data_IF_295046331452
#
_entry.id   IF_295046331452
#
_cell.length_a   1.000
_cell.length_b   1.000
_cell.length_c   1.000
_cell.angle_alpha   90.00
_cell.angle_beta   90.00
_cell.angle_gamma   90.00
#
_symmetry.space_group_name_H-M   'P 1'
#
loop_
_entity.id
_entity.type
_entity.pdbx_description
1 polymer ?
#
# COMPACT_ATOMS: atom_id res chain seq x y z
N UNK A 1 -17.69 7.82 -26.46
CA UNK A 1 -16.83 6.56 -27.60
C UNK A 1 -15.35 6.51 -26.81
N UNK A 2 -14.59 7.74 -26.23
CA UNK A 2 -12.98 7.62 -26.07
C UNK A 2 -12.84 6.38 -24.65
N UNK A 3 -13.89 6.83 -23.45
CA UNK A 3 -14.20 5.10 -22.68
C UNK A 3 -14.17 4.22 -23.16
N UNK A 4 -15.03 3.44 -24.44
CA UNK A 4 -14.86 2.18 -24.79
C UNK A 4 -13.71 1.75 -26.00
N UNK A 5 -13.17 2.65 -26.67
CA UNK A 5 -11.95 2.38 -27.56
C UNK A 5 -10.82 2.30 -26.49
N UNK A 6 -10.52 2.83 -25.01
CA UNK A 6 -9.49 2.43 -23.83
C UNK A 6 -9.71 1.49 -23.17
N UNK A 7 -11.37 0.76 -22.87
CA UNK A 7 -11.37 -0.50 -22.67
C UNK A 7 -11.02 -1.57 -23.56
N UNK A 8 -11.65 -1.69 -24.81
CA UNK A 8 -10.95 -2.28 -25.75
C UNK A 8 -9.84 -2.62 -26.11
N UNK A 9 -9.01 -1.45 -26.45
CA UNK A 9 -7.55 -1.96 -26.20
C UNK A 9 -6.77 -2.37 -24.65
N UNK A 10 -7.46 -1.78 -23.81
CA UNK A 10 -6.90 -2.88 -22.62
C UNK A 10 -7.28 -4.25 -22.55
N UNK A 11 -8.60 -4.50 -23.57
CA UNK A 11 -8.79 -6.16 -23.17
C UNK A 11 -8.19 -6.95 -24.33
N UNK A 12 -7.69 -5.88 -25.52
CA UNK A 12 -7.04 -7.07 -26.81
C UNK A 12 -5.46 -6.71 -26.06
N UNK A 13 -5.12 -5.80 -25.45
CA UNK A 13 -3.63 -6.04 -25.13
C UNK A 13 -3.23 -7.54 -23.95
N UNK A 14 -4.43 -7.22 -22.87
CA UNK A 14 -4.48 -8.34 -21.94
C UNK A 14 -4.70 -9.85 -22.39
N UNK A 15 -5.44 -9.83 -23.81
CA UNK A 15 -5.54 -11.07 -24.26
C UNK A 15 -4.27 -11.14 -25.28
N UNK A 16 -3.64 -10.76 -25.68
CA UNK A 16 -2.40 -10.57 -26.59
C UNK A 16 -0.98 -10.81 -25.88
N UNK A 17 -1.46 -10.20 -24.59
CA UNK A 17 0.04 -10.57 -23.46
C UNK A 17 -0.51 -11.88 -22.11
N UNK A 18 -1.92 -12.56 -22.23
CA UNK A 18 -1.99 -13.08 -21.58
C UNK A 18 -1.23 -14.12 -20.40
N UNK A 19 -0.20 -14.57 -21.33
CA UNK A 19 0.61 -15.68 -20.69
C UNK A 19 1.98 -14.67 -19.78
N UNK A 20 2.27 -13.75 -20.30
CA UNK A 20 3.26 -12.95 -19.75
C UNK A 20 2.57 -12.16 -18.14
N UNK A 21 1.10 -11.56 -18.60
CA UNK A 21 0.48 -11.31 -17.39
C UNK A 21 0.36 -12.30 -16.44
N UNK A 22 0.11 -13.54 -16.65
CA UNK A 22 -0.05 -14.46 -15.33
C UNK A 22 1.07 -15.14 -15.03
N UNK A 23 2.25 -15.08 -15.82
CA UNK A 23 3.61 -15.37 -15.04
C UNK A 23 4.07 -14.28 -14.40
N UNK A 24 3.89 -12.91 -14.34
CA UNK A 24 3.92 -11.81 -13.35
C UNK A 24 3.01 -11.92 -12.33
N UNK A 25 2.12 -12.22 -12.48
CA UNK A 25 1.04 -12.59 -11.33
C UNK A 25 1.20 -13.49 -10.11
N UNK A 26 1.69 -14.61 -10.64
CA UNK A 26 2.41 -15.53 -10.08
C UNK A 26 3.77 -15.74 -9.41
N UNK A 27 4.67 -14.52 -10.21
CA UNK A 27 5.74 -14.09 -9.71
C UNK A 27 5.35 -12.95 -8.61
N UNK A 28 4.68 -12.31 -8.50
CA UNK A 28 3.91 -11.41 -7.61
C UNK A 28 3.36 -11.98 -6.50
N UNK A 29 2.95 -13.20 -6.46
CA UNK A 29 2.51 -13.57 -5.78
C UNK A 29 3.15 -14.96 -4.81
N UNK A 30 4.47 -15.38 -5.17
CA UNK A 30 5.57 -15.69 -4.25
C UNK A 30 6.08 -15.43 -3.05
N UNK A 31 6.47 -15.71 -2.15
CA UNK A 31 6.97 -15.51 -0.91
C UNK A 31 7.57 -14.36 -1.19
N UNK A 32 7.42 -13.13 0.12
CA UNK A 32 8.63 -12.27 0.19
C UNK A 32 9.50 -12.33 1.51
N UNK A 33 9.25 -13.37 1.88
CA UNK A 33 10.07 -13.38 3.84
C UNK A 33 11.76 -13.19 3.30
N UNK A 34 12.11 -12.04 4.11
CA UNK A 34 13.21 -11.82 3.56
C UNK A 34 13.70 -10.51 2.81
N UNK A 35 12.97 -10.59 1.61
CA UNK A 35 12.75 -9.83 0.33
C UNK A 35 13.26 -8.17 1.57
N UNK A 36 13.55 -7.06 0.70
CA UNK A 36 13.61 -5.88 1.24
C UNK A 36 12.88 -5.38 0.10
N UNK A 37 11.99 -4.63 0.78
CA UNK A 37 10.60 -4.29 0.29
C UNK A 37 10.42 -2.30 0.73
N UNK A 38 9.74 -1.91 -0.45
CA UNK A 38 9.83 -0.68 0.16
C UNK A 38 8.61 -0.40 1.11
N UNK A 39 8.48 0.88 2.04
CA UNK A 39 8.02 1.03 3.27
C UNK A 39 7.99 2.26 2.58
N UNK A 40 8.34 3.16 1.77
CA UNK A 40 7.95 4.51 1.17
C UNK A 40 9.11 4.90 -0.30
N UNK A 41 8.01 5.26 -1.25
CA UNK A 41 8.26 5.58 -2.35
C UNK A 41 8.68 6.96 -2.48
N UNK A 42 9.12 7.60 -3.87
CA UNK A 42 9.35 8.67 -4.92
C UNK A 42 8.88 8.50 -6.12
N UNK A 43 8.32 9.48 -6.89
CA UNK A 43 8.03 9.47 -7.96
C UNK A 43 9.48 9.21 -9.04
N UNK A 44 9.73 8.47 -9.96
CA UNK A 44 10.78 8.45 -10.65
C UNK A 44 10.56 8.92 -12.30
N UNK A 45 11.69 9.61 -12.61
CA UNK A 45 11.19 10.33 -13.85
C UNK A 45 12.12 9.08 -15.10
N UNK A 46 11.38 9.12 -16.41
CA UNK A 46 11.68 8.39 -16.99
C UNK A 46 13.31 8.86 -17.42
N UNK A 47 14.14 8.11 -17.49
CA UNK A 47 15.13 8.63 -18.44
C UNK A 47 15.39 9.34 -19.59
N UNK A 48 14.83 9.42 -20.47
CA UNK A 48 14.52 10.81 -21.42
C UNK A 48 13.03 10.74 -21.80
N UNK A 49 12.69 12.18 -22.54
CA UNK A 49 11.27 12.32 -22.70
C UNK A 49 10.94 10.98 -23.66
N UNK A 50 9.28 10.89 -23.22
CA UNK A 50 8.75 10.34 -24.12
C UNK A 50 7.31 10.95 -24.98
N UNK A 51 6.96 10.85 -25.71
CA UNK A 51 5.84 11.01 -26.42
C UNK A 51 3.96 10.44 -25.65
N UNK A 52 4.03 11.57 -25.50
CA UNK A 52 2.72 11.45 -24.67
C UNK A 52 1.47 12.14 -25.30
N UNK A 53 0.68 11.60 -25.75
CA UNK A 53 -0.64 11.59 -26.75
C UNK A 53 -1.59 13.26 -25.98
N UNK A 54 -1.39 13.81 -25.42
CA UNK A 54 -2.51 15.08 -25.11
C UNK A 54 -3.60 15.37 -25.62
N UNK A 55 -4.69 15.25 -25.06
CA UNK A 55 -5.98 15.35 -25.76
C UNK A 55 -6.20 17.06 -25.61
N UNK A 56 -6.84 17.27 -26.36
CA UNK A 56 -7.74 19.17 -26.58
C UNK A 56 -8.66 18.98 -25.97
N UNK A 57 -9.24 20.29 -24.52
CA UNK A 57 -10.35 20.02 -24.24
C UNK A 57 -11.26 21.52 -24.60
N UNK A 58 -12.82 21.36 -24.64
CA UNK A 58 -13.69 22.61 -24.53
C UNK A 58 -13.78 22.80 -23.20
N UNK A 59 -14.37 24.02 -22.82
CA UNK A 59 -14.97 24.17 -21.52
C UNK A 59 -16.55 24.44 -21.78
N UNK A 60 -17.38 23.48 -20.85
CA UNK A 60 -18.77 23.37 -20.66
C UNK A 60 -19.22 23.17 -19.70
N UNK A 61 -20.36 23.85 -20.01
CA UNK A 61 -21.33 23.94 -18.48
C UNK A 61 -21.48 22.48 -18.22
N UNK A 62 -21.93 22.05 -17.09
CA UNK A 62 -22.65 20.89 -16.53
C UNK A 62 -23.86 21.36 -16.46
N UNK A 63 -24.55 20.05 -16.89
CA UNK A 63 -26.14 20.61 -17.38
C UNK A 63 -27.00 20.42 -15.95
N UNK A 64 -26.08 19.49 -14.89
CA UNK A 64 -26.97 19.65 -13.52
C UNK A 64 -26.29 20.93 -12.84
N UNK A 65 -25.17 20.57 -12.76
CA UNK A 65 -24.60 22.03 -11.47
C UNK A 65 -24.22 23.04 -12.24
N UNK A 66 -24.05 23.22 -13.43
CA UNK A 66 -23.72 24.66 -14.02
C UNK A 66 -22.10 24.86 -14.01
N UNK A 67 -21.36 23.72 -13.32
CA UNK A 67 -19.81 24.18 -13.29
C UNK A 67 -19.28 23.83 -14.49
N UNK A 68 -18.18 24.19 -14.84
CA UNK A 68 -17.19 24.17 -15.91
C UNK A 68 -16.70 23.09 -15.94
N UNK A 69 -16.97 22.18 -16.84
CA UNK A 69 -16.38 21.09 -17.46
C UNK A 69 -15.42 20.90 -18.74
N UNK A 70 -14.56 20.23 -18.43
CA UNK A 70 -13.53 19.90 -19.78
C UNK A 70 -14.13 18.82 -20.55
N UNK A 71 -14.46 19.00 -22.11
CA UNK A 71 -14.74 18.08 -22.34
C UNK A 71 -14.06 17.49 -23.52
N UNK A 72 -13.07 16.77 -23.36
CA UNK A 72 -12.33 16.03 -24.71
C UNK A 72 -12.68 16.37 -26.23
N UNK A 73 -11.96 16.59 -26.32
CA UNK A 73 -12.10 17.00 -28.45
C UNK A 73 -11.77 15.79 -29.05
N UNK A 74 -11.89 15.27 -30.07
CA UNK A 74 -10.93 14.90 -30.79
C UNK A 74 -9.78 14.67 -31.69
N UNK A 75 -9.03 15.83 -30.99
CA UNK A 75 -7.87 16.14 -31.25
C UNK A 75 -6.74 15.60 -30.33
N UNK A 76 -5.85 14.96 -30.63
CA UNK A 76 -4.38 14.41 -30.14
C UNK A 76 -3.12 15.21 -30.61
N UNK A 77 -2.33 15.78 -29.51
CA UNK A 77 -1.41 16.43 -29.89
C UNK A 77 -0.19 15.86 -29.05
N UNK A 78 1.15 15.79 -30.21
CA UNK A 78 1.88 14.62 -28.94
C UNK A 78 2.85 15.56 -28.41
N UNK A 79 3.01 15.34 -27.42
CA UNK A 79 4.01 16.26 -26.39
C UNK A 79 5.55 16.00 -26.15
N UNK A 80 6.04 15.57 -26.29
CA UNK A 80 7.24 15.60 -25.33
C UNK A 80 7.61 16.26 -24.18
N UNK A 81 7.58 14.83 -23.20
CA UNK A 81 7.94 14.92 -21.42
C UNK A 81 8.07 13.60 -21.01
N UNK A 82 9.22 14.05 -19.86
CA UNK A 82 9.60 13.21 -19.31
C UNK A 82 8.12 12.52 -18.05
N UNK A 83 7.57 10.65 -18.23
CA UNK A 83 6.65 10.62 -17.25
C UNK A 83 7.15 10.08 -16.20
N UNK A 84 6.48 9.48 -15.38
CA UNK A 84 6.99 9.43 -13.87
C UNK A 84 5.35 8.59 -13.56
N UNK A 85 5.93 7.42 -13.79
CA UNK A 85 4.92 5.70 -14.33
C UNK A 85 5.87 5.10 -13.48
N UNK A 86 7.23 5.37 -13.10
CA UNK A 86 7.81 4.52 -11.73
C UNK A 86 8.04 5.04 -10.67
N UNK A 87 8.17 4.38 -9.57
CA UNK A 87 9.04 4.78 -8.25
C UNK A 87 9.78 3.99 -7.73
N UNK A 88 10.71 5.29 -6.99
CA UNK A 88 12.02 4.86 -6.41
C UNK A 88 11.60 4.53 -4.81
N UNK A 89 12.34 3.73 -4.27
CA UNK A 89 11.91 3.22 -3.02
C UNK A 89 12.87 4.43 -1.61
N UNK A 90 12.60 4.93 -1.26
CA UNK A 90 13.10 5.93 0.31
C UNK A 90 13.87 5.68 1.27
N UNK A 91 12.87 4.29 1.64
CA UNK A 91 12.91 3.59 3.04
C UNK A 91 12.38 1.95 2.44
N UNK A 92 13.16 1.54 2.76
CA UNK A 92 13.39 -0.03 2.87
C UNK A 92 12.76 -1.24 4.18
N UNK A 93 12.45 -2.11 4.39
CA UNK A 93 12.48 -2.96 5.36
C UNK A 93 12.56 -4.41 4.91
N UNK A 94 12.64 -5.23 5.44
CA UNK A 94 13.03 -6.45 5.44
C UNK A 94 11.70 -6.96 5.92
N UNK A 95 10.81 -7.91 5.05
CA UNK A 95 9.65 -8.71 5.16
C UNK A 95 10.17 -9.72 6.23
N UNK A 96 9.25 -9.15 7.24
CA UNK A 96 9.62 -10.66 8.23
C UNK A 96 8.65 -12.24 8.16
N UNK A 97 8.57 -13.40 8.82
CA UNK A 97 8.06 -14.27 8.38
C UNK A 97 6.64 -13.95 9.08
N UNK A 98 6.37 -13.07 9.82
CA UNK A 98 5.13 -13.63 10.39
C UNK A 98 5.09 -11.49 11.24
N UNK A 99 3.96 -11.38 10.73
CA UNK A 99 2.75 -10.67 12.08
C UNK A 99 2.56 -11.14 13.06
N UNK A 100 2.47 -10.37 14.74
CA UNK A 100 1.42 -10.46 15.28
C UNK A 100 0.60 -9.33 15.76
N UNK A 101 -0.76 -8.92 15.13
CA UNK A 101 -1.40 -8.00 15.92
C UNK A 101 -2.03 -8.01 17.30
N UNK A 102 -1.63 -7.03 18.13
CA UNK A 102 -2.40 -7.38 19.40
C UNK A 102 -4.10 -7.09 19.56
N UNK A 103 -4.60 -7.96 20.43
CA UNK A 103 -6.28 -7.55 20.15
C UNK A 103 -6.97 -6.55 20.59
N UNK A 104 -6.22 -5.54 21.31
CA UNK A 104 -6.91 -4.37 21.10
C UNK A 104 -6.78 -3.58 19.69
N UNK A 105 -6.10 -4.22 18.45
CA UNK A 105 -6.23 -3.79 17.02
C UNK A 105 -7.51 -4.30 16.55
N UNK A 106 -8.79 -4.57 16.83
CA UNK A 106 -9.37 -5.39 15.67
C UNK A 106 -10.01 -4.45 14.39
N UNK A 107 -9.95 -3.60 14.72
CA UNK A 107 -10.07 -2.77 13.41
C UNK A 107 -8.71 -2.82 11.82
N UNK A 108 -8.34 -3.40 12.74
CA UNK A 108 -6.89 -4.00 11.40
C UNK A 108 -6.86 -4.79 10.96
N UNK A 109 -7.14 -5.93 12.20
CA UNK A 109 -7.75 -7.34 11.65
C UNK A 109 -8.90 -7.85 11.01
N UNK A 110 -10.17 -7.22 11.32
CA UNK A 110 -10.97 -6.84 10.28
C UNK A 110 -10.98 -6.48 9.11
N UNK A 111 -10.10 -5.84 8.66
CA UNK A 111 -10.13 -5.23 6.95
C UNK A 111 -8.47 -6.16 6.38
N UNK A 112 -7.85 -6.83 7.32
CA UNK A 112 -6.89 -7.80 6.89
C UNK A 112 -8.00 -8.80 6.18
N UNK A 113 -8.88 -9.26 7.11
CA UNK A 113 -9.80 -10.62 6.57
C UNK A 113 -10.51 -9.80 5.28
N UNK A 114 -10.88 -9.02 5.36
CA UNK A 114 -11.54 -8.19 4.30
C UNK A 114 -10.98 -8.40 2.98
N UNK A 115 -9.72 -8.37 3.14
CA UNK A 115 -8.89 -8.08 2.12
C UNK A 115 -8.32 -9.70 1.39
N UNK A 116 -9.12 -10.51 2.43
CA UNK A 116 -8.54 -11.97 1.94
C UNK A 116 -7.27 -12.31 2.50
N UNK A 117 -6.42 -11.57 3.23
CA UNK A 117 -5.06 -11.98 3.94
C UNK A 117 -5.51 -13.13 5.40
N UNK A 118 -4.76 -13.83 4.92
CA UNK A 118 -4.42 -15.54 5.75
C UNK A 118 -4.21 -14.60 7.50
N UNK A 119 -4.94 -15.11 8.68
CA UNK A 119 -4.79 -15.13 9.44
C UNK A 119 -5.00 -16.05 10.52
N UNK A 120 -3.60 -16.36 11.43
CA UNK A 120 -3.76 -17.69 12.29
C UNK A 120 -4.01 -17.72 13.65
N UNK A 121 -3.53 -18.30 14.69
CA UNK A 121 -3.42 -18.04 15.96
C UNK A 121 -1.80 -17.98 16.41
N UNK A 122 -1.80 -16.85 16.96
CA UNK A 122 -0.39 -16.40 17.64
C UNK A 122 0.28 -18.05 18.45
N UNK A 123 1.35 -18.22 18.70
CA UNK A 123 2.09 -19.07 19.78
C UNK A 123 1.59 -18.91 21.29
N UNK A 124 1.38 -20.05 21.35
CA UNK A 124 1.14 -19.90 23.69
C UNK A 124 2.96 -19.97 24.06
N UNK A 125 3.08 -19.32 24.90
CA UNK A 125 4.43 -19.11 25.87
C UNK A 125 4.95 -17.68 25.18
N UNK A 126 6.57 -17.65 25.28
CA UNK A 126 7.99 -16.86 25.05
C UNK A 126 7.91 -16.88 23.72
N UNK A 127 7.94 -15.96 23.21
CA UNK A 127 8.55 -15.60 21.82
C UNK A 127 9.62 -14.66 21.39
N UNK A 128 10.69 -15.23 21.09
CA UNK A 128 11.25 -14.13 19.92
C UNK A 128 11.01 -13.68 19.28
N UNK A 129 10.44 -12.10 19.22
CA UNK A 129 10.30 -11.06 18.38
C UNK A 129 10.87 -9.91 18.52
N UNK A 130 10.26 -8.80 16.95
CA UNK A 130 10.83 -7.78 17.25
C UNK A 130 9.60 -6.80 17.85
N UNK A 131 9.41 -5.75 18.21
CA UNK A 131 8.47 -4.84 19.12
C UNK A 131 9.01 -3.05 18.08
N UNK A 132 8.00 -2.43 17.55
CA UNK A 132 8.50 -1.05 16.83
C UNK A 132 8.22 -0.22 18.20
N UNK A 133 8.90 0.17 18.59
CA UNK A 133 9.39 1.46 19.56
C UNK A 133 9.14 2.87 18.90
N UNK A 134 8.00 3.20 18.99
CA UNK A 134 7.63 4.64 18.32
C UNK A 134 8.47 6.09 19.39
N UNK A 135 9.30 6.41 18.44
CA UNK A 135 10.37 7.72 19.05
C UNK A 135 9.21 9.21 18.59
N UNK A 136 8.13 9.23 17.57
CA UNK A 136 7.86 10.60 17.45
C UNK A 136 6.82 10.34 15.82
N UNK A 137 5.85 11.30 15.81
CA UNK A 137 5.22 11.08 14.83
C UNK A 137 4.11 12.15 14.34
N UNK A 138 3.79 12.39 12.95
CA UNK A 138 3.14 13.82 12.62
C UNK A 138 2.03 13.42 11.97
N UNK A 139 1.09 14.48 11.65
CA UNK A 139 -0.02 13.91 11.56
C UNK A 139 -0.52 14.88 10.13
N UNK A 140 -0.79 14.65 9.01
CA UNK A 140 -1.38 15.55 7.98
C UNK A 140 -2.19 17.01 8.59
N UNK A 141 -2.24 18.33 8.09
CA UNK A 141 -3.25 18.88 8.43
C UNK A 141 -4.52 18.80 7.55
N UNK A 142 -4.28 18.38 6.50
CA UNK A 142 -5.12 17.78 5.22
C UNK A 142 -6.12 17.06 5.21
N UNK A 143 -6.84 16.83 5.69
CA UNK A 143 -7.27 15.26 5.20
C UNK A 143 -7.57 15.19 3.97
N UNK A 144 -7.08 13.74 3.78
CA UNK A 144 -7.57 12.94 2.48
C UNK A 144 -8.38 11.41 2.79
N UNK A 145 -9.24 11.99 2.11
CA UNK A 145 -10.65 10.97 1.97
C UNK A 145 -11.25 10.74 3.81
N UNK A 146 -11.19 12.13 3.94
CA UNK A 146 -11.60 12.19 5.65
C UNK A 146 -10.97 11.43 6.76
N UNK A 147 -9.65 11.07 6.42
CA UNK A 147 -8.64 10.82 7.20
C UNK A 147 -7.14 11.76 7.26
N UNK A 148 -6.82 12.37 8.38
CA UNK A 148 -5.72 12.88 8.24
C UNK A 148 -4.30 11.88 8.59
N UNK A 149 -3.35 11.71 7.21
CA UNK A 149 -2.44 10.58 7.23
C UNK A 149 -1.40 10.90 8.26
N UNK A 150 -0.90 9.68 9.17
CA UNK A 150 -0.02 10.07 10.14
C UNK A 150 1.02 9.08 10.05
N UNK A 151 2.39 9.47 10.13
CA UNK A 151 3.67 9.05 9.97
C UNK A 151 4.29 8.92 11.12
N UNK A 152 4.49 7.61 11.61
CA UNK A 152 5.57 6.82 12.60
C UNK A 152 6.85 7.03 12.22
N UNK A 153 7.45 7.07 13.08
CA UNK A 153 9.22 7.24 13.43
C UNK A 153 9.01 6.04 14.34
N UNK A 154 10.20 5.40 14.52
CA UNK A 154 10.77 4.51 15.55
C UNK A 154 11.79 3.85 15.11
N UNK A 155 11.90 2.26 15.84
CA UNK A 155 12.69 1.54 15.45
C UNK A 155 12.24 0.13 15.93
N UNK A 156 12.48 -1.21 15.60
CA UNK A 156 12.27 -2.41 15.36
C UNK A 156 13.34 -2.76 17.02
N UNK A 157 12.67 -3.09 17.83
CA UNK A 157 13.87 -3.70 18.97
C UNK A 157 12.98 -5.51 19.47
N UNK A 158 14.49 -6.44 19.15
CA UNK A 158 14.10 -7.73 19.73
C UNK A 158 13.82 -7.86 20.88
N UNK A 159 12.95 -8.62 21.57
CA UNK A 159 12.17 -8.58 22.56
C UNK A 159 11.57 -10.30 22.31
N UNK A 160 11.98 -10.85 23.74
CA UNK A 160 11.33 -12.24 24.07
C UNK A 160 9.97 -11.84 25.20
N UNK A 161 9.05 -12.38 25.03
CA UNK A 161 7.80 -11.84 25.47
C UNK A 161 6.68 -13.12 25.05
N UNK A 162 6.10 -13.47 26.13
CA UNK A 162 4.75 -14.02 25.79
C UNK A 162 3.37 -13.22 25.48
N UNK A 163 3.13 -13.42 24.16
CA UNK A 163 1.70 -12.64 23.49
C UNK A 163 0.38 -12.74 24.49
N UNK A 164 0.06 -11.76 24.46
CA UNK A 164 -1.13 -11.80 24.92
C UNK A 164 -2.32 -12.70 24.33
N UNK A 165 -3.30 -13.51 25.30
CA UNK A 165 -4.33 -14.05 24.48
C UNK A 165 -5.51 -13.56 23.40
N UNK A 166 -5.55 -13.83 22.36
CA UNK A 166 -6.37 -13.10 21.45
C UNK A 166 -5.82 -12.28 20.66
N UNK A 167 -4.17 -12.48 20.62
CA UNK A 167 -3.11 -11.90 19.44
C UNK A 167 -3.15 -12.97 18.16
N UNK A 168 -3.55 -12.33 17.10
CA UNK A 168 -3.60 -12.57 16.38
C UNK A 168 -2.34 -12.78 15.12
N UNK A 169 -1.95 -13.76 14.43
CA UNK A 169 -0.63 -14.08 13.78
C UNK A 169 -1.10 -13.96 12.09
N UNK A 170 -0.15 -13.45 11.30
CA UNK A 170 -0.39 -13.01 10.24
C UNK A 170 0.78 -13.25 9.10
N UNK A 171 0.84 -15.04 8.69
CA UNK A 171 2.04 -15.05 8.31
C UNK A 171 2.36 -14.49 6.92
N UNK A 172 3.41 -14.30 6.46
CA UNK A 172 3.84 -13.25 5.57
C UNK A 172 4.19 -14.65 4.11
N UNK A 173 4.34 -15.96 4.84
CA UNK A 173 4.33 -16.49 3.45
C UNK A 173 3.10 -16.44 2.91
N UNK A 174 2.21 -16.06 2.11
CA UNK A 174 0.91 -16.00 1.25
C UNK A 174 1.38 -15.38 0.32
N UNK A 175 0.42 -15.60 -1.02
CA UNK A 175 0.31 -14.95 -2.09
C UNK A 175 0.10 -13.20 -1.61
N UNK A 176 -0.72 -12.75 -0.45
CA UNK A 176 -1.05 -11.54 -0.14
C UNK A 176 0.12 -11.29 0.82
N UNK A 177 1.42 -11.72 0.85
CA UNK A 177 2.40 -11.31 1.74
C UNK A 177 2.72 -9.71 1.83
N UNK A 178 3.06 -9.47 0.55
CA UNK A 178 3.56 -8.00 0.00
C UNK A 178 2.92 -6.96 0.72
N UNK A 179 1.39 -6.95 0.40
CA UNK A 179 -0.12 -6.71 0.70
C UNK A 179 -0.05 -6.56 2.84
N UNK A 180 0.15 -7.60 3.00
CA UNK A 180 0.53 -7.92 4.32
C UNK A 180 1.96 -7.14 4.69
N UNK A 181 2.99 -7.02 4.30
CA UNK A 181 4.08 -6.18 4.61
C UNK A 181 3.84 -4.48 4.52
N UNK A 182 2.96 -4.01 3.23
CA UNK A 182 2.47 -2.78 3.08
C UNK A 182 1.76 -2.52 3.87
N UNK A 183 0.62 -2.97 4.93
CA UNK A 183 -0.92 -3.01 5.74
C UNK A 183 -0.34 -2.32 7.41
N UNK A 184 1.31 -3.59 7.59
CA UNK A 184 1.52 -3.46 8.97
C UNK A 184 2.90 -2.68 9.10
N UNK A 185 3.70 -2.36 8.18
CA UNK A 185 4.79 -1.96 8.46
C UNK A 185 4.13 -0.44 9.06
N UNK A 186 5.48 0.08 10.10
CA UNK A 186 4.81 1.07 10.69
C UNK A 186 5.69 2.83 10.21
N UNK A 187 6.16 2.44 8.90
CA UNK A 187 6.78 3.33 8.04
C UNK A 187 6.16 3.10 7.27
N UNK A 188 5.25 2.37 6.53
CA UNK A 188 4.43 2.42 5.04
C UNK A 188 3.97 3.78 4.59
N UNK A 189 4.19 3.83 3.73
CA UNK A 189 3.42 4.99 3.18
C UNK A 189 1.89 4.92 2.73
N UNK A 190 0.94 3.79 2.78
CA UNK A 190 -0.14 3.19 2.42
C UNK A 190 -0.59 2.08 3.21
N UNK A 191 -0.09 1.98 4.63
CA UNK A 191 -0.30 1.16 5.76
C UNK A 191 -1.10 1.99 6.71
N UNK A 192 -1.91 0.39 7.62
CA UNK A 192 -2.50 1.14 8.56
C UNK A 192 -2.43 1.83 9.69
N UNK A 193 -0.47 2.37 9.64
CA UNK A 193 -0.24 3.69 10.39
C UNK A 193 -0.85 4.80 9.91
N UNK A 194 -0.40 4.75 8.16
CA UNK A 194 -0.43 5.83 7.35
C UNK A 194 -2.18 6.00 7.45
N UNK A 195 -2.81 5.44 7.50
CA UNK A 195 -4.75 5.44 7.28
C UNK A 195 -5.26 5.90 8.72
N UNK A 196 -4.06 6.14 9.66
CA UNK A 196 -4.74 6.00 11.28
C UNK A 196 -5.77 5.68 11.40
N UNK A 197 -5.52 4.10 11.18
CA UNK A 197 -6.15 3.17 11.75
C UNK A 197 -5.69 2.71 13.07
N UNK A 198 -4.32 3.17 13.37
CA UNK A 198 -4.04 2.82 15.02
C UNK A 198 -3.80 3.94 15.89
N UNK A 199 -4.38 4.76 15.64
CA UNK A 199 -4.33 5.98 16.01
C UNK A 199 -4.62 5.72 17.94
N UNK A 200 -5.84 5.51 18.48
CA UNK A 200 -6.01 4.95 19.57
C UNK A 200 -4.83 4.12 20.37
N UNK A 201 -4.15 3.58 19.77
CA UNK A 201 -2.98 2.31 19.70
C UNK A 201 -1.76 3.83 19.89
N UNK A 202 -1.56 4.58 18.88
CA UNK A 202 -0.48 5.00 18.66
C UNK A 202 -0.33 6.32 19.90
N UNK A 203 -1.50 6.65 20.01
CA UNK A 203 -1.67 7.93 21.24
C UNK A 203 -1.23 7.77 22.36
N UNK A 204 -1.52 5.98 22.61
CA UNK A 204 -0.74 5.42 23.98
C UNK A 204 0.31 5.19 24.21
N UNK A 205 1.10 5.40 22.84
CA UNK A 205 2.40 5.18 23.33
C UNK A 205 2.68 3.52 22.62
N UNK A 206 1.65 3.18 22.05
CA UNK A 206 2.26 1.55 21.10
C UNK A 206 1.74 2.03 20.14
N UNK A 207 2.59 0.97 19.46
CA UNK A 207 2.27 0.13 17.89
C UNK A 207 1.86 -1.13 17.99
N UNK A 208 0.69 -1.71 17.74
CA UNK A 208 -0.20 -3.00 18.38
C UNK A 208 0.40 -4.28 16.94
N UNK A 209 1.17 -3.50 16.29
CA UNK A 209 1.95 -4.56 15.67
C UNK A 209 3.25 -5.62 16.13
N UNK A 210 3.56 -6.42 16.19
CA UNK A 210 5.17 -6.88 16.43
C UNK A 210 4.86 -7.87 14.97
N UNK A 211 6.41 -8.35 14.84
CA UNK A 211 7.32 -9.18 13.79
C UNK A 211 8.13 -10.61 14.47
N UNK A 212 7.86 -11.55 13.67
CA UNK A 212 9.08 -12.58 13.93
C UNK A 212 9.85 -12.76 12.52
N UNK A 213 10.79 -13.34 13.00
CA UNK A 213 11.97 -13.93 11.74
C UNK A 213 12.18 -15.82 11.73
#
# INVERSE_FOLDING_TARGET
MSTLWFVEEILDFAQENAESIQDLVREADASVVGMELATRATFESSPSEVEILMGEVAEERHPQTGEIILRRQEVSNPVLMHEFGTFSPTEVEVAPAVYYILPDAESAIERLRAHGVETGMAPVGEVQIEQFIVDSTTTADRSFQGRNERVVFGSWRSVTRALPPGTVAVPVDQPLGRLAFTLLEPRSDDGFANWAIFDGQIESGLYPVMRGH
#
